data_IF_887522219924
#
_entry.id   IF_887522219924
#
_cell.length_a   1.000
_cell.length_b   1.000
_cell.length_c   1.000
_cell.angle_alpha   90.00
_cell.angle_beta   90.00
_cell.angle_gamma   90.00
#
_symmetry.space_group_name_H-M   'P 1'
#
loop_
_entity.id
_entity.type
_entity.pdbx_description
1 polymer ?
#
# COMPACT_ATOMS: atom_id res chain seq x y z
N UNK A 1 -30.23 4.90 8.26
CA UNK A 1 -29.12 4.27 7.57
C UNK A 1 -28.71 4.85 6.60
N UNK A 2 -27.73 5.56 6.51
CA UNK A 2 -26.99 6.68 5.24
C UNK A 2 -26.17 5.69 4.46
N UNK A 3 -26.50 5.13 3.47
CA UNK A 3 -26.03 4.52 2.29
C UNK A 3 -24.07 5.50 2.11
N UNK A 4 -23.70 4.78 2.46
CA UNK A 4 -21.93 5.12 2.83
C UNK A 4 -21.69 4.91 1.76
N UNK A 5 -21.93 5.56 0.15
CA UNK A 5 -21.53 5.37 -1.25
C UNK A 5 -19.94 5.89 -0.75
N UNK A 6 -18.83 4.87 -1.19
CA UNK A 6 -17.71 5.39 -1.40
C UNK A 6 -17.68 6.15 -2.42
N UNK A 7 -17.24 7.16 -2.39
CA UNK A 7 -16.52 8.36 -3.25
C UNK A 7 -14.85 7.86 -3.85
N UNK A 8 -15.09 8.58 -5.22
CA UNK A 8 -13.65 8.39 -5.90
C UNK A 8 -12.55 9.54 -5.12
N UNK A 9 -12.94 10.31 -4.05
CA UNK A 9 -12.14 10.93 -2.87
C UNK A 9 -11.78 10.24 -2.23
N UNK A 10 -12.86 9.29 -1.23
CA UNK A 10 -12.28 8.22 -0.30
C UNK A 10 -11.14 7.49 -0.22
N UNK A 11 -11.48 6.60 -2.24
CA UNK A 11 -10.50 5.97 -2.57
C UNK A 11 -8.77 6.34 -2.73
N UNK A 12 -9.05 7.97 -3.25
CA UNK A 12 -7.52 8.88 -3.38
C UNK A 12 -7.17 8.50 -1.52
N UNK A 13 -7.62 9.14 -0.62
CA UNK A 13 -7.40 8.83 0.94
C UNK A 13 -6.65 7.62 0.81
N UNK A 14 -7.42 6.59 0.92
CA UNK A 14 -7.11 5.62 0.95
C UNK A 14 -5.58 4.96 0.57
N UNK A 15 -5.70 5.27 -1.22
CA UNK A 15 -4.56 5.05 -1.79
C UNK A 15 -3.23 6.13 -1.29
N UNK A 16 -3.27 6.58 -1.17
CA UNK A 16 -2.03 7.52 0.05
C UNK A 16 -1.89 7.06 1.14
N UNK A 17 -2.55 7.09 1.95
CA UNK A 17 -2.37 6.22 3.01
C UNK A 17 -2.36 4.80 2.86
N UNK A 18 -2.17 3.65 2.21
CA UNK A 18 -1.69 2.50 1.81
C UNK A 18 -0.02 2.68 0.91
N UNK A 19 0.22 3.82 0.38
CA UNK A 19 1.49 3.84 -0.12
C UNK A 19 2.34 4.23 0.89
N UNK A 20 1.89 5.16 1.86
CA UNK A 20 2.53 5.82 2.98
C UNK A 20 2.47 3.96 4.17
N UNK A 21 1.97 3.78 4.33
CA UNK A 21 1.78 2.62 4.93
C UNK A 21 3.26 1.50 4.31
N UNK A 22 2.89 1.36 3.04
CA UNK A 22 3.94 0.27 2.13
C UNK A 22 5.41 0.98 2.42
N UNK A 23 5.67 2.29 2.56
CA UNK A 23 7.32 3.01 2.42
C UNK A 23 7.74 2.86 3.81
N UNK A 24 6.62 3.20 4.62
CA UNK A 24 6.81 2.79 6.76
C UNK A 24 6.92 1.24 6.70
N UNK A 25 6.49 0.69 6.22
CA UNK A 25 6.68 -1.25 5.95
C UNK A 25 8.37 -1.16 5.99
N UNK A 26 8.45 -0.80 4.89
CA UNK A 26 10.25 -0.73 4.21
C UNK A 26 11.30 -0.63 4.87
N UNK A 27 11.05 0.93 5.51
CA UNK A 27 11.92 1.48 6.49
C UNK A 27 11.76 0.73 7.84
N UNK A 28 10.55 0.46 8.31
CA UNK A 28 11.11 -0.35 9.80
C UNK A 28 11.96 -1.63 9.56
N UNK A 29 11.25 -2.17 8.66
CA UNK A 29 11.74 -3.75 8.48
C UNK A 29 13.36 -3.44 8.17
N UNK A 30 13.95 -2.68 7.13
CA UNK A 30 15.02 -2.62 6.88
C UNK A 30 16.25 -1.71 7.76
N UNK A 31 15.33 -0.48 8.89
CA UNK A 31 16.20 -0.32 9.84
C UNK A 31 16.38 -1.29 11.12
N UNK A 32 15.24 -2.09 11.41
CA UNK A 32 15.40 -3.38 12.04
C UNK A 32 15.83 -4.29 11.84
N UNK A 33 16.29 -4.53 10.66
CA UNK A 33 17.17 -5.50 9.78
C UNK A 33 18.17 -5.06 10.70
N UNK A 34 18.53 -3.94 9.99
CA UNK A 34 20.41 -3.39 10.13
C UNK A 34 20.68 -3.40 11.70
N UNK A 35 19.58 -3.22 12.64
CA UNK A 35 19.98 -3.03 14.26
C UNK A 35 20.50 -4.76 14.54
N UNK A 36 19.53 -5.52 13.65
CA UNK A 36 19.65 -7.17 13.88
C UNK A 36 20.98 -7.53 13.01
N UNK A 37 22.17 -6.63 12.33
CA UNK A 37 22.70 -7.01 11.65
C UNK A 37 22.49 -8.06 10.56
N UNK A 38 21.72 -8.48 9.88
CA UNK A 38 20.80 -8.94 8.97
C UNK A 38 21.16 -8.04 7.32
N UNK A 39 21.66 -9.13 6.48
CA UNK A 39 21.69 -8.77 5.19
C UNK A 39 20.31 -7.74 4.69
N UNK A 40 20.14 -6.88 3.85
CA UNK A 40 19.33 -6.00 3.72
C UNK A 40 18.62 -7.08 2.13
N UNK A 41 19.80 -8.07 1.58
CA UNK A 41 19.20 -8.80 0.17
C UNK A 41 18.14 -9.50 1.07
N UNK A 42 18.46 -10.18 2.31
CA UNK A 42 17.61 -11.41 2.91
C UNK A 42 16.60 -10.48 3.58
N UNK A 43 16.76 -9.49 4.33
CA UNK A 43 15.28 -8.57 4.44
C UNK A 43 14.13 -8.38 3.62
N UNK A 44 14.75 -8.07 2.49
CA UNK A 44 14.07 -7.71 1.36
C UNK A 44 13.43 -9.10 0.90
N UNK A 45 14.14 -10.09 0.18
CA UNK A 45 13.41 -11.75 0.03
C UNK A 45 12.08 -11.90 1.09
N UNK A 46 12.41 -11.32 2.19
CA UNK A 46 11.01 -11.31 2.90
C UNK A 46 10.22 -10.91 2.67
N UNK A 47 10.36 -9.40 2.30
CA UNK A 47 9.40 -8.16 2.30
C UNK A 47 8.81 -8.68 1.18
N UNK A 48 9.23 -8.71 0.12
CA UNK A 48 8.62 -8.82 -1.22
C UNK A 48 7.22 -9.38 -1.44
N UNK A 49 7.15 -10.90 -0.70
CA UNK A 49 5.47 -11.19 -0.89
C UNK A 49 4.58 -10.26 -0.75
N UNK A 50 5.09 -9.51 0.81
CA UNK A 50 4.21 -8.62 1.66
C UNK A 50 4.17 -7.11 0.53
N UNK A 51 4.94 -6.76 0.26
CA UNK A 51 4.71 -5.83 -1.14
C UNK A 51 4.00 -5.81 -2.50
N UNK A 52 4.34 -6.89 -2.56
CA UNK A 52 3.50 -7.50 -4.43
C UNK A 52 2.10 -7.69 -3.86
N UNK A 53 1.56 -8.10 -2.55
CA UNK A 53 0.44 -8.17 -2.22
C UNK A 53 -0.62 -6.68 -1.92
N UNK A 54 0.42 -5.88 -1.39
CA UNK A 54 0.33 -4.70 -1.25
C UNK A 54 0.14 -3.85 -2.51
N UNK A 55 1.35 -3.80 -3.62
CA UNK A 55 1.38 -3.36 -4.80
C UNK A 55 -0.12 -3.90 -5.48
N UNK A 56 -0.36 -5.02 -5.30
CA UNK A 56 -2.19 -5.42 -6.16
C UNK A 56 -2.95 -4.55 -5.97
N UNK A 57 -3.20 -4.73 -4.41
CA UNK A 57 -4.17 -3.99 -3.55
C UNK A 57 -4.66 -2.45 -4.59
N UNK A 58 -3.05 -2.03 -4.37
CA UNK A 58 -2.88 -0.50 -4.97
C UNK A 58 -3.20 -0.10 -6.03
N UNK A 59 -3.08 -1.25 -6.76
CA UNK A 59 -3.50 -1.22 -8.61
C UNK A 59 -4.94 -1.15 -8.75
N UNK A 60 -5.72 -2.34 -7.90
CA UNK A 60 -6.83 -2.31 -8.23
C UNK A 60 -7.56 -0.96 -7.38
N UNK A 61 -7.66 -0.57 -6.43
CA UNK A 61 -7.95 0.70 -5.95
C UNK A 61 -7.84 2.02 -6.86
N UNK A 62 -6.38 2.25 -7.49
CA UNK A 62 -6.73 2.83 -8.44
C UNK A 62 -7.47 2.91 -9.60
N UNK A 63 -7.64 1.34 -9.85
CA UNK A 63 -8.43 1.27 -11.29
C UNK A 63 -9.83 1.58 -10.68
N UNK A 64 -10.45 1.17 -9.33
CA UNK A 64 -11.61 1.41 -9.01
C UNK A 64 -11.73 3.42 -8.84
N UNK A 65 -11.00 3.82 -8.38
CA UNK A 65 -10.85 5.22 -8.99
C UNK A 65 -11.12 5.47 -9.50
N UNK A 66 -10.56 5.00 -10.78
CA UNK A 66 -10.87 5.59 -12.28
C UNK A 66 -11.80 5.58 -12.48
N UNK A 67 -12.54 3.93 -12.64
CA UNK A 67 -13.54 3.75 -12.71
C UNK A 67 -15.15 4.92 -11.98
N UNK A 68 -14.48 5.29 -11.06
CA UNK A 68 -15.54 5.72 -9.71
C UNK A 68 -15.58 7.55 -10.59
N UNK A 69 -14.48 7.69 -10.93
CA UNK A 69 -14.06 8.95 -11.48
C UNK A 69 -14.44 9.64 -13.00
N UNK A 70 -14.58 7.97 -13.91
CA UNK A 70 -14.68 8.22 -15.65
C UNK A 70 -16.42 7.99 -15.48
N UNK A 71 -17.65 7.79 -14.58
CA UNK A 71 -18.75 7.79 -13.99
C UNK A 71 -19.53 8.45 -13.34
N UNK A 72 -18.88 9.49 -13.18
CA UNK A 72 -19.26 11.02 -11.94
C UNK A 72 -19.25 11.86 -12.88
#
# INVERSE_FOLDING_TARGET
MSENTVTAADLAELIVEFEKYRDRLISETTEAAKKAKLSKKATMAKLEPQLADIDAKLQRLKEQQANLSASS
#
